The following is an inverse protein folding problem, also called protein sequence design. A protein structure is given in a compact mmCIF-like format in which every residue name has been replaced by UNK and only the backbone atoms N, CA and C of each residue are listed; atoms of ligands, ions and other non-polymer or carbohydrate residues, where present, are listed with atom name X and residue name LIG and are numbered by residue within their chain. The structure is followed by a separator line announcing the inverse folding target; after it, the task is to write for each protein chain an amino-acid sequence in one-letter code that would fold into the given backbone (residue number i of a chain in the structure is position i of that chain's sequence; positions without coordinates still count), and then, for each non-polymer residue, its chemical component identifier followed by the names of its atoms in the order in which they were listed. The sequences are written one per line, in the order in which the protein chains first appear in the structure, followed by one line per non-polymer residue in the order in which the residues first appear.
data_IF_515919125168
#
_entry.id   IF_515919125168
#
_cell.length_a   1.000
_cell.length_b   1.000
_cell.length_c   1.000
_cell.angle_alpha   90.00
_cell.angle_beta   90.00
_cell.angle_gamma   90.00
#
_symmetry.space_group_name_H-M   'P 1'
#
loop_
_entity.id
_entity.type
_entity.pdbx_description
1 polymer ?
#
# COMPACT_ATOMS: atom_id res chain seq x y z
N UNK A 1 9.69 -0.34 10.99
CA UNK A 1 9.24 -1.38 10.45
C UNK A 1 7.87 -1.51 11.09
N UNK A 2 6.50 -1.26 10.67
CA UNK A 2 5.45 -1.67 11.04
C UNK A 2 5.43 -2.78 10.46
N UNK A 3 5.19 -3.93 10.61
CA UNK A 3 4.39 -5.25 10.27
C UNK A 3 3.24 -5.13 9.78
N UNK A 4 2.71 -5.07 9.14
CA UNK A 4 1.38 -5.05 8.96
C UNK A 4 0.68 -6.14 9.25
N UNK A 5 0.22 -6.72 10.94
CA UNK A 5 -0.42 -7.82 10.71
C UNK A 5 -1.93 -7.64 9.89
N UNK A 6 -1.27 -8.80 9.30
CA UNK A 6 -2.08 -9.52 8.37
C UNK A 6 -3.60 -9.50 8.92
N UNK A 7 -4.76 -8.64 8.18
CA UNK A 7 -5.82 -8.29 8.61
C UNK A 7 -6.57 -9.91 9.24
N UNK A 8 -7.06 -9.46 9.98
CA UNK A 8 -8.02 -10.76 10.76
C UNK A 8 -9.07 -11.29 10.25
N UNK A 9 -9.35 -12.32 10.61
CA UNK A 9 -11.09 -12.44 9.65
C UNK A 9 -12.06 -11.83 10.99
N UNK A 10 -13.21 -11.30 9.91
CA UNK A 10 -14.55 -10.48 11.12
C UNK A 10 -14.70 -11.05 12.46
N UNK A 11 -14.44 -12.79 13.21
CA UNK A 11 -15.06 -13.22 14.05
C UNK A 11 -13.18 -13.17 14.96
N UNK A 12 -12.04 -12.61 14.42
CA UNK A 12 -10.94 -12.04 15.07
C UNK A 12 -10.27 -13.48 15.72
N UNK A 13 -10.61 -14.98 15.15
CA UNK A 13 -9.81 -15.98 16.02
C UNK A 13 -8.35 -16.42 14.39
N UNK A 14 -8.97 -16.25 13.85
CA UNK A 14 -7.80 -16.51 12.38
C UNK A 14 -7.61 -15.53 11.74
N UNK A 15 -6.78 -15.77 10.73
CA UNK A 15 -6.48 -15.53 9.56
C UNK A 15 -7.52 -15.44 8.26
N UNK A 16 -7.99 -14.65 7.68
CA UNK A 16 -8.86 -14.92 6.59
C UNK A 16 -7.89 -15.51 5.46
N UNK A 17 -9.02 -16.64 4.82
CA UNK A 17 -8.39 -17.54 3.91
C UNK A 17 -8.99 -17.75 2.77
N UNK A 18 -10.78 -17.82 3.80
CA UNK A 18 -11.57 -17.68 2.19
C UNK A 18 -12.60 -16.44 1.79
N UNK A 19 -12.79 -16.36 0.52
CA UNK A 19 -13.26 -15.09 -0.29
C UNK A 19 -14.36 -15.69 -0.93
N UNK A 20 -14.58 -14.23 -2.11
CA UNK A 20 -15.67 -14.73 -3.14
C UNK A 20 -14.88 -15.51 -4.79
N UNK A 21 -14.63 -16.32 -5.48
CA UNK A 21 -13.81 -16.27 -6.43
C UNK A 21 -13.82 -15.01 -7.48
N UNK A 22 -12.63 -15.28 -7.35
CA UNK A 22 -12.04 -14.15 -8.12
C UNK A 22 -11.08 -13.01 -6.83
N UNK A 23 -11.47 -12.82 -5.97
CA UNK A 23 -10.78 -11.95 -4.76
C UNK A 23 -9.47 -12.41 -4.72
N UNK A 24 -8.77 -10.84 -4.92
CA UNK A 24 -7.01 -10.69 -4.43
C UNK A 24 -6.62 -11.44 -3.07
N UNK A 25 -7.66 -11.49 -2.16
CA UNK A 25 -7.31 -11.64 -0.58
C UNK A 25 -8.38 -12.12 0.02
N UNK A 26 -8.34 -13.01 0.75
CA UNK A 26 -9.29 -13.95 1.92
C UNK A 26 -10.04 -12.58 2.64
N UNK A 27 -11.39 -12.87 3.29
CA UNK A 27 -12.13 -11.89 3.83
C UNK A 27 -12.37 -12.72 5.33
N UNK A 28 -12.78 -13.66 4.67
CA UNK A 28 -13.26 -14.60 6.00
C UNK A 28 -12.57 -15.99 6.33
N UNK A 29 -13.05 -16.31 7.83
CA UNK A 29 -11.82 -17.69 7.96
C UNK A 29 -12.79 -19.37 7.42
N UNK A 30 -12.31 -20.27 8.08
CA UNK A 30 -13.16 -21.62 7.54
C UNK A 30 -14.76 -21.65 8.09
N UNK A 31 -14.50 -20.93 9.61
CA UNK A 31 -15.55 -21.33 9.92
C UNK A 31 -16.29 -20.16 10.02
N UNK A 32 -16.24 -18.83 9.27
CA UNK A 32 -16.96 -17.48 9.08
C UNK A 32 -17.56 -17.62 7.20
N UNK A 33 -16.88 -18.79 6.36
CA UNK A 33 -17.67 -18.55 5.00
C UNK A 33 -18.40 -19.12 5.28
N UNK A 34 -19.05 -18.24 4.06
CA UNK A 34 -20.40 -18.60 3.51
C UNK A 34 -20.47 -19.32 2.28
N UNK A 35 -21.76 -20.10 1.88
CA UNK A 35 -21.64 -20.37 0.68
C UNK A 35 -21.07 -19.52 -0.58
N UNK A 36 -20.44 -20.39 -1.67
CA UNK A 36 -19.81 -19.75 -2.30
C UNK A 36 -18.25 -19.33 -2.16
N UNK A 37 -18.04 -18.90 -0.98
CA UNK A 37 -16.71 -18.84 -0.91
C UNK A 37 -15.52 -19.89 -1.12
N UNK A 38 -14.86 -19.76 -1.60
CA UNK A 38 -13.87 -20.09 -2.08
C UNK A 38 -12.28 -20.16 -1.13
N UNK A 39 -11.20 -20.95 -0.98
CA UNK A 39 -10.14 -20.85 0.02
C UNK A 39 -9.48 -20.46 -1.46
N UNK A 40 -8.86 -18.79 -0.92
CA UNK A 40 -7.84 -17.78 -1.62
C UNK A 40 -6.88 -18.01 -1.66
N UNK A 41 -6.04 -18.44 -0.09
CA UNK A 41 -4.27 -18.67 0.07
C UNK A 41 -4.53 -20.35 -0.30
N UNK A 42 -5.20 -21.15 -0.15
CA UNK A 42 -4.59 -22.29 -0.36
C UNK A 42 -5.54 -22.96 -1.36
N UNK A 43 -5.87 -22.16 -2.32
CA UNK A 43 -6.65 -22.85 -3.79
C UNK A 43 -6.65 -23.96 -4.51
N UNK A 44 -7.35 -25.14 -4.14
CA UNK A 44 -7.10 -26.33 -4.81
C UNK A 44 -7.94 -26.57 -6.34
N UNK A 45 -7.48 -27.25 -6.90
CA UNK A 45 -7.91 -27.70 -8.61
C UNK A 45 -9.28 -28.34 -7.59
N UNK A 46 -10.11 -28.17 -9.22
CA UNK A 46 -11.23 -28.81 -9.50
C UNK A 46 -11.66 -29.84 -9.06
N UNK A 47 -10.91 -30.74 -8.85
CA UNK A 47 -10.16 -32.21 -8.29
C UNK A 47 -10.17 -32.11 -6.86
N UNK A 48 -9.96 -31.41 -6.37
CA UNK A 48 -9.80 -31.33 -5.00
C UNK A 48 -8.27 -31.75 -4.65
N UNK A 49 -7.87 -32.63 -5.35
CA UNK A 49 -6.73 -33.57 -5.18
C UNK A 49 -5.31 -32.69 -4.43
N UNK A 50 -4.83 -31.33 -5.06
CA UNK A 50 -3.91 -31.13 -5.08
C UNK A 50 -3.74 -28.95 -5.55
N UNK A 51 -3.27 -28.38 -5.28
CA UNK A 51 -2.88 -26.92 -5.81
C UNK A 51 -3.14 -26.92 -7.14
N UNK A 52 -3.53 -25.70 -7.90
CA UNK A 52 -3.41 -25.88 -9.50
C UNK A 52 -2.16 -24.67 -9.40
N UNK A 53 -1.32 -25.68 -10.43
CA UNK A 53 -0.67 -24.64 -11.29
C UNK A 53 -0.44 -24.77 -12.98
N UNK A 54 -1.57 -24.97 -13.51
CA UNK A 54 -2.07 -24.98 -14.58
C UNK A 54 -2.77 -23.85 -14.50
N UNK A 55 -2.80 -22.91 -16.01
CA UNK A 55 -3.88 -22.12 -16.96
C UNK A 55 -3.47 -20.97 -18.00
N UNK A 56 -4.28 -21.03 -18.25
CA UNK A 56 -4.19 -19.85 -19.96
C UNK A 56 -2.87 -18.96 -20.20
N UNK A 57 -2.65 -18.40 -20.85
CA UNK A 57 -1.51 -17.80 -21.14
C UNK A 57 -2.18 -16.15 -20.65
N UNK A 58 -1.78 -15.36 -20.14
CA UNK A 58 -1.96 -14.30 -19.49
C UNK A 58 -2.63 -14.09 -17.91
N UNK A 59 -3.25 -15.13 -17.82
CA UNK A 59 -4.21 -15.92 -16.11
C UNK A 59 -2.90 -15.55 -15.40
N UNK A 60 -3.63 -14.65 -14.09
CA UNK A 60 -2.75 -14.28 -13.03
C UNK A 60 -2.78 -15.05 -11.78
N UNK A 61 -3.55 -16.42 -11.87
CA UNK A 61 -3.76 -17.65 -11.25
C UNK A 61 -4.00 -18.74 -12.19
N UNK A 62 -3.25 -19.61 -11.35
CA UNK A 62 -3.34 -21.02 -11.81
C UNK A 62 -5.03 -21.62 -11.81
N UNK A 63 -5.48 -22.46 -12.45
CA UNK A 63 -6.78 -23.18 -12.18
C UNK A 63 -6.69 -24.28 -12.08
N UNK A 64 -6.20 -25.29 -12.97
CA UNK A 64 -5.98 -26.51 -12.77
C UNK A 64 -4.73 -27.32 -11.97
N UNK A 65 -4.74 -28.63 -11.79
CA UNK A 65 -3.34 -29.32 -11.64
C UNK A 65 -3.07 -29.92 -13.10
N UNK A 66 -2.26 -30.67 -13.00
CA UNK A 66 -1.81 -31.14 -14.57
C UNK A 66 -2.64 -32.69 -14.94
N UNK A 67 -3.55 -33.26 -14.19
CA UNK A 67 -4.57 -34.23 -14.42
C UNK A 67 -5.82 -33.48 -14.94
N UNK A 68 -5.86 -31.89 -14.34
CA UNK A 68 -7.51 -31.84 -15.02
C UNK A 68 -7.38 -30.24 -15.80
N UNK A 69 -5.92 -29.90 -16.56
CA UNK A 69 -5.60 -29.25 -17.57
C UNK A 69 -6.23 -29.38 -18.70
N UNK A 70 -6.84 -28.20 -19.56
CA UNK A 70 -6.92 -27.93 -20.58
C UNK A 70 -5.54 -28.35 -21.14
N UNK A 71 -5.74 -29.03 -23.11
CA UNK A 71 -4.34 -29.18 -23.63
C UNK A 71 -3.89 -27.59 -24.06
N UNK A 72 -4.79 -26.61 -24.22
CA UNK A 72 -4.43 -25.36 -24.38
C UNK A 72 -3.51 -24.60 -23.33
N UNK A 73 -3.96 -25.27 -21.80
CA UNK A 73 -3.57 -24.86 -20.53
C UNK A 73 -1.71 -25.16 -20.26
N UNK A 74 -1.49 -24.09 -19.50
CA UNK A 74 0.43 -24.37 -19.86
C UNK A 74 0.75 -24.24 -18.08
N UNK A 75 1.60 -24.66 -16.93
CA UNK A 75 2.31 -24.55 -15.94
C UNK A 75 2.59 -22.92 -15.90
N UNK A 76 1.79 -22.33 -15.52
CA UNK A 76 1.82 -20.87 -15.06
C UNK A 76 2.43 -20.16 -14.23
N UNK A 77 2.57 -21.35 -12.66
CA UNK A 77 3.61 -21.03 -11.59
C UNK A 77 4.61 -21.29 -11.66
N UNK A 78 5.26 -22.20 -12.33
CA UNK A 78 6.95 -22.76 -13.12
C UNK A 78 6.85 -22.54 -14.44
N UNK A 79 6.18 -21.18 -14.88
CA UNK A 79 6.78 -21.00 -16.23
C UNK A 79 8.09 -21.00 -16.80
N UNK A 80 7.70 -21.96 -18.03
CA UNK A 80 9.11 -22.09 -19.09
C UNK A 80 8.99 -21.25 -19.81
N UNK A 81 10.23 -21.46 -21.14
CA UNK A 81 10.45 -21.18 -22.33
C UNK A 81 9.41 -21.60 -23.15
N UNK A 82 9.07 -21.42 -24.13
CA UNK A 82 8.27 -22.58 -25.39
C UNK A 82 9.49 -23.84 -25.59
N UNK A 83 10.86 -23.90 -25.55
CA UNK A 83 12.23 -24.57 -25.75
C UNK A 83 11.83 -25.66 -24.18
N UNK A 84 10.89 -25.48 -23.63
CA UNK A 84 10.86 -26.13 -22.13
C UNK A 84 12.49 -26.48 -21.65
N UNK A 85 13.66 -25.46 -21.97
CA UNK A 85 15.07 -25.70 -21.20
C UNK A 85 15.21 -24.81 -20.10
N UNK A 86 14.51 -23.58 -19.84
CA UNK A 86 15.11 -22.50 -18.82
C UNK A 86 13.66 -21.59 -18.52
N UNK A 87 13.38 -21.20 -17.63
CA UNK A 87 12.67 -20.20 -17.53
C UNK A 87 12.68 -18.72 -18.16
N UNK A 88 11.78 -18.41 -18.67
CA UNK A 88 11.93 -17.02 -19.06
C UNK A 88 12.56 -15.98 -18.41
N UNK A 89 12.62 -15.09 -19.18
CA UNK A 89 13.91 -13.75 -18.55
C UNK A 89 13.94 -12.76 -19.58
N UNK A 90 13.86 -12.80 -20.81
CA UNK A 90 13.45 -11.90 -22.10
C UNK A 90 12.23 -11.65 -22.65
N UNK A 91 11.93 -10.43 -22.96
CA UNK A 91 10.47 -10.01 -23.43
C UNK A 91 10.92 -8.25 -24.14
N UNK A 92 9.69 -7.68 -24.81
CA UNK A 92 10.12 -6.57 -25.40
C UNK A 92 10.09 -5.75 -23.61
N UNK A 93 10.58 -4.07 -24.52
CA UNK A 93 10.38 -3.35 -23.30
C UNK A 93 8.80 -2.70 -22.57
N UNK A 94 8.12 -3.36 -23.20
CA UNK A 94 6.76 -2.78 -22.61
C UNK A 94 6.06 -4.26 -22.30
N UNK A 95 6.68 -5.22 -22.34
CA UNK A 95 6.18 -6.54 -21.35
C UNK A 95 6.09 -6.48 -20.16
N UNK A 96 4.77 -7.01 -19.39
CA UNK A 96 4.93 -7.20 -17.91
C UNK A 96 5.93 -7.86 -17.59
N UNK A 97 5.73 -9.40 -18.41
CA UNK A 97 6.55 -10.52 -17.99
C UNK A 97 6.98 -11.24 -19.25
N UNK A 98 8.37 -11.62 -18.96
CA UNK A 98 9.69 -12.32 -19.98
C UNK A 98 8.70 -13.56 -20.71
N UNK A 99 8.63 -14.14 -22.01
CA UNK A 99 8.36 -14.84 -22.64
C UNK A 99 9.36 -15.94 -22.81
N UNK A 100 10.98 -15.72 -23.09
CA UNK A 100 11.51 -16.07 -23.48
C UNK A 100 12.94 -16.28 -22.68
N UNK A 101 13.46 -17.36 -22.83
CA UNK A 101 14.95 -17.84 -22.21
C UNK A 101 16.06 -17.06 -22.91
N UNK A 102 16.99 -16.73 -22.56
CA UNK A 102 18.15 -16.56 -23.67
C UNK A 102 18.68 -17.57 -24.83
N UNK A 103 18.64 -18.64 -24.69
CA UNK A 103 18.63 -19.07 -26.42
C UNK A 103 17.46 -18.92 -27.20
N UNK A 104 16.21 -18.55 -26.44
CA UNK A 104 15.05 -18.34 -27.58
C UNK A 104 14.32 -16.60 -28.02
N UNK A 105 15.26 -15.91 -26.91
CA UNK A 105 15.11 -14.15 -27.53
C UNK A 105 15.21 -14.51 -28.67
N UNK A 106 13.89 -13.37 -29.08
CA UNK A 106 14.22 -12.75 -30.49
C UNK A 106 14.89 -11.36 -30.66
N UNK A 107 15.45 -10.68 -31.51
CA UNK A 107 15.79 -9.79 -31.81
C UNK A 107 14.85 -8.84 -31.24
N UNK A 108 15.02 -7.45 -30.46
CA UNK A 108 14.93 -6.70 -30.01
C UNK A 108 14.29 -7.10 -28.42
N UNK A 109 14.47 -8.12 -27.97
CA UNK A 109 13.87 -8.65 -26.70
C UNK A 109 14.87 -8.09 -25.81
N UNK A 110 14.72 -7.93 -24.32
CA UNK A 110 15.80 -7.51 -23.29
C UNK A 110 14.99 -8.63 -22.36
N UNK A 111 16.36 -8.60 -20.89
CA UNK A 111 16.07 -8.80 -20.23
C UNK A 111 15.01 -8.38 -19.14
N UNK A 112 14.12 -8.56 -18.82
CA UNK A 112 12.93 -8.02 -18.00
C UNK A 112 13.19 -8.64 -16.34
N UNK A 113 13.26 -9.54 -16.47
CA UNK A 113 13.68 -10.10 -14.83
C UNK A 113 14.96 -9.36 -14.37
N UNK A 114 15.82 -9.29 -15.06
CA UNK A 114 17.08 -8.71 -14.32
C UNK A 114 17.37 -7.82 -15.78
N UNK A 115 17.55 -6.47 -15.61
CA UNK A 115 17.40 -5.51 -16.59
C UNK A 115 18.94 -5.39 -16.15
N UNK A 116 20.02 -4.97 -17.50
CA UNK A 116 20.72 -4.81 -17.30
C UNK A 116 20.64 -3.21 -18.22
N UNK A 117 21.58 -2.26 -17.56
CA UNK A 117 22.08 -1.04 -18.75
C UNK A 117 22.04 -1.14 -19.93
N UNK A 118 22.48 -0.25 -20.55
CA UNK A 118 22.37 -0.04 -21.95
C UNK A 118 23.93 -0.55 -22.62
N UNK A 119 25.14 -0.34 -21.13
CA UNK A 119 26.42 -1.08 -21.63
C UNK A 119 26.70 -2.06 -21.10
N UNK A 120 26.02 -2.89 -20.47
CA UNK A 120 25.72 -4.36 -20.44
C UNK A 120 26.47 -4.74 -18.76
N UNK A 121 27.11 -3.85 -18.42
CA UNK A 121 28.18 -4.34 -17.09
C UNK A 121 27.08 -4.08 -16.01
N UNK A 122 26.66 -3.85 -15.74
CA UNK A 122 25.67 -3.41 -14.28
C UNK A 122 24.26 -3.24 -14.46
N UNK A 123 23.88 -3.58 -13.13
CA UNK A 123 22.21 -3.22 -13.03
C UNK A 123 22.03 -1.73 -12.99
N UNK A 124 20.58 -1.40 -13.64
CA UNK A 124 20.17 -0.20 -13.18
C UNK A 124 20.12 0.65 -12.34
N UNK A 125 20.86 1.59 -11.75
CA UNK A 125 20.63 2.08 -10.56
C UNK A 125 20.01 4.12 -10.64
N UNK A 126 20.45 4.43 -11.93
CA UNK A 126 20.09 5.70 -12.28
C UNK A 126 19.10 6.08 -13.04
N UNK A 127 17.89 6.81 -12.57
CA UNK A 127 16.87 7.90 -13.41
C UNK A 127 16.94 8.90 -13.11
N UNK A 128 15.87 9.42 -13.86
CA UNK A 128 14.70 10.66 -13.69
C UNK A 128 14.13 10.95 -12.67
N UNK A 129 13.65 12.20 -12.11
CA UNK A 129 12.63 12.69 -11.24
C UNK A 129 11.55 11.72 -11.27
N UNK A 130 11.29 11.47 -12.58
CA UNK A 130 9.54 10.57 -12.56
C UNK A 130 9.89 9.66 -12.91
N UNK A 131 11.19 8.66 -13.30
CA UNK A 131 11.03 7.67 -14.01
C UNK A 131 10.34 6.65 -12.41
N UNK A 132 9.08 5.71 -13.39
CA UNK A 132 9.44 4.53 -12.24
C UNK A 132 10.29 3.32 -11.73
N UNK A 133 11.07 3.49 -12.73
CA UNK A 133 12.35 2.53 -13.01
C UNK A 133 13.71 3.12 -13.10
N UNK A 134 14.40 2.33 -12.55
CA UNK A 134 16.00 3.34 -12.98
C UNK A 134 16.28 2.74 -14.66
N UNK A 135 16.98 3.51 -15.27
CA UNK A 135 17.14 2.97 -16.80
C UNK A 135 18.94 3.14 -16.87
N UNK A 136 19.68 3.63 -16.25
CA UNK A 136 21.62 3.28 -16.51
C UNK A 136 22.36 2.92 -14.94
N UNK A 137 23.03 2.49 -15.13
CA UNK A 137 24.47 2.64 -14.46
C UNK A 137 25.00 4.03 -14.02
N UNK A 138 25.80 3.51 -13.25
CA UNK A 138 26.13 5.16 -12.45
C UNK A 138 27.27 5.86 -13.86
N UNK A 139 28.03 4.86 -14.49
CA UNK A 139 28.74 4.95 -15.40
C UNK A 139 28.24 5.47 -16.60
N UNK A 140 26.89 5.00 -16.90
CA UNK A 140 25.98 5.42 -18.14
C UNK A 140 24.57 6.93 -17.91
N UNK A 141 25.11 7.20 -16.75
CA UNK A 141 24.19 8.04 -15.83
C UNK A 141 24.34 9.76 -17.43
N UNK A 142 23.30 10.23 -17.42
CA UNK A 142 23.21 11.18 -17.94
C UNK A 142 23.00 12.57 -17.23
N UNK A 143 23.30 14.16 -17.56
CA UNK A 143 23.13 15.29 -16.72
C UNK A 143 21.78 15.18 -15.67
N UNK A 144 21.47 15.31 -14.64
CA UNK A 144 20.58 15.67 -14.12
C UNK A 144 19.62 13.77 -13.45
N UNK A 145 20.41 13.21 -13.82
CA UNK A 145 20.41 11.21 -13.44
C UNK A 145 20.67 11.20 -11.87
N UNK A 146 19.99 10.74 -10.86
CA UNK A 146 20.02 10.36 -9.27
C UNK A 146 19.75 8.94 -9.37
N UNK A 147 20.67 8.54 -8.31
CA UNK A 147 20.61 6.96 -8.07
C UNK A 147 19.25 7.21 -7.50
N UNK A 148 17.97 6.14 -7.82
CA UNK A 148 16.53 6.17 -7.71
C UNK A 148 16.65 4.85 -6.65
N UNK A 149 17.40 3.76 -6.49
CA UNK A 149 17.65 2.82 -6.39
C UNK A 149 18.09 2.65 -4.97
N UNK A 150 19.29 3.20 -5.02
CA UNK A 150 20.10 3.19 -3.53
C UNK A 150 20.30 4.68 -3.50
N UNK A 151 19.54 6.41 -3.12
CA UNK A 151 20.00 7.36 -3.18
C UNK A 151 21.03 8.02 -1.86
N UNK A 152 21.91 8.64 -2.28
CA UNK A 152 22.97 9.04 -1.31
C UNK A 152 23.05 10.63 -1.30
N UNK A 153 23.25 11.41 -0.42
CA UNK A 153 23.73 12.44 -0.37
C UNK A 153 25.06 12.99 -1.42
N UNK A 154 24.86 14.06 -2.16
CA UNK A 154 26.05 14.69 -2.73
C UNK A 154 27.75 14.67 -2.01
N UNK A 155 27.26 14.78 -0.90
CA UNK A 155 28.95 13.90 -0.17
C UNK A 155 29.05 12.60 0.14
N UNK A 156 28.28 11.88 -0.63
CA UNK A 156 28.54 10.52 -0.60
C UNK A 156 28.33 9.58 1.12
N UNK A 157 28.29 10.57 1.74
CA UNK A 157 28.37 9.46 3.82
C UNK A 157 27.22 9.71 3.78
N UNK A 158 25.87 10.01 3.42
CA UNK A 158 24.95 9.53 4.34
C UNK A 158 23.61 9.47 3.28
N UNK A 159 22.24 8.85 4.02
CA UNK A 159 21.06 9.05 3.24
C UNK A 159 20.54 9.71 3.15
N UNK A 160 19.78 10.86 2.37
CA UNK A 160 19.33 12.12 2.30
C UNK A 160 18.30 11.89 3.05
N UNK A 161 18.14 13.19 3.37
CA UNK A 161 16.79 13.86 4.53
C UNK A 161 16.18 14.92 3.91
N UNK A 162 17.22 15.79 3.49
CA UNK A 162 17.32 17.19 3.36
C UNK A 162 16.12 17.97 2.13
N UNK A 163 15.55 18.48 1.28
CA UNK A 163 15.54 18.67 0.02
C UNK A 163 14.78 19.98 -0.68
N UNK A 164 14.14 20.18 -1.48
CA UNK A 164 13.32 21.16 -1.62
C UNK A 164 11.97 20.91 -1.01
N UNK A 165 11.30 21.98 -0.86
CA UNK A 165 9.51 21.98 -0.02
C UNK A 165 8.73 21.49 -1.16
N UNK A 166 7.97 20.60 -1.17
CA UNK A 166 7.28 20.44 -2.40
C UNK A 166 7.49 18.70 -2.64
N UNK A 167 9.04 18.74 -3.12
CA UNK A 167 9.81 17.69 -3.72
C UNK A 167 9.32 16.42 -2.32
N UNK A 168 9.10 15.16 -2.90
CA UNK A 168 9.02 14.21 -2.05
C UNK A 168 10.44 13.30 -1.96
N UNK A 169 11.53 13.88 -2.93
CA UNK A 169 12.99 13.20 -2.45
C UNK A 169 14.14 14.13 -1.95
N UNK A 170 14.42 13.65 -0.37
CA UNK A 170 15.64 14.50 -0.01
C UNK A 170 16.94 13.88 -1.23
N UNK A 171 17.41 15.29 -1.20
CA UNK A 171 19.00 15.15 -2.48
C UNK A 171 19.82 15.62 -1.47
N UNK A 172 19.69 15.85 -0.27
CA UNK A 172 20.80 16.12 0.85
C UNK A 172 20.83 15.63 2.38
N UNK A 173 22.07 15.39 2.93
CA UNK A 173 21.82 14.92 3.88
C UNK A 173 22.00 16.14 5.03
N UNK A 174 21.88 16.41 6.39
CA UNK A 174 21.54 17.60 7.44
C UNK A 174 22.84 18.19 6.87
N UNK A 175 24.22 17.75 7.01
CA UNK A 175 25.47 18.25 6.81
C UNK A 175 25.54 19.12 5.39
N UNK A 176 24.33 18.96 4.66
CA UNK A 176 25.05 19.31 2.75
C UNK A 176 23.63 20.12 2.32
N UNK A 177 22.81 20.15 3.40
CA UNK A 177 21.60 20.98 3.01
C UNK A 177 22.11 22.53 2.68
N UNK A 178 21.44 22.80 1.89
CA UNK A 178 21.77 24.75 1.30
C UNK A 178 20.87 25.24 1.72
N UNK A 179 20.42 26.79 2.35
CA UNK A 179 19.33 27.73 2.35
C UNK A 179 18.38 27.27 1.86
N UNK A 180 17.38 27.40 2.46
CA UNK A 180 15.70 27.04 2.05
C UNK A 180 15.76 25.45 1.76
N UNK A 181 16.46 24.30 2.27
CA UNK A 181 16.46 23.19 2.35
C UNK A 181 15.54 22.72 3.75
N UNK A 182 13.82 21.96 3.31
CA UNK A 182 13.76 21.32 4.52
C UNK A 182 14.20 19.98 4.70
N UNK A 183 14.16 19.19 5.89
CA UNK A 183 13.58 18.00 6.38
C UNK A 183 12.49 17.50 5.56
N UNK A 184 12.61 16.86 4.49
CA UNK A 184 11.36 15.96 4.27
C UNK A 184 11.16 15.00 4.56
N UNK A 185 11.99 14.05 5.32
CA UNK A 185 11.80 12.87 6.10
C UNK A 185 11.12 12.94 7.57
N UNK A 186 11.57 13.86 7.76
CA UNK A 186 11.35 14.51 9.54
C UNK A 186 11.07 16.05 9.65
N UNK A 187 10.29 16.59 8.88
CA UNK A 187 10.06 18.06 8.80
C UNK A 187 9.69 18.43 10.34
N UNK A 188 10.23 19.40 10.16
CA UNK A 188 9.71 20.34 12.11
C UNK A 188 8.96 21.16 11.84
N UNK A 189 7.47 21.51 13.04
CA UNK A 189 7.23 22.44 12.68
C UNK A 189 7.42 23.68 12.61
N UNK A 190 6.82 24.61 11.90
CA UNK A 190 7.00 26.06 11.55
C UNK A 190 7.63 26.81 12.55
N UNK A 191 6.49 26.62 13.85
CA UNK A 191 6.35 27.58 15.07
C UNK A 191 7.23 27.05 16.16
N UNK A 192 7.72 25.84 16.11
CA UNK A 192 8.22 25.15 16.93
C UNK A 192 9.28 23.69 16.66
N UNK A 193 10.16 23.35 17.65
CA UNK A 193 11.22 22.37 16.49
C UNK A 193 10.49 21.02 17.11
N UNK A 194 9.36 20.98 17.06
CA UNK A 194 8.41 19.63 17.10
C UNK A 194 9.02 19.02 16.12
N UNK A 195 8.23 17.96 15.63
CA UNK A 195 8.17 16.96 14.27
C UNK A 195 6.42 17.78 13.77
N UNK A 196 7.22 17.66 12.98
CA UNK A 196 5.63 18.32 12.08
C UNK A 196 4.78 17.11 11.23
N UNK A 197 3.50 16.85 11.72
CA UNK A 197 2.76 15.49 11.38
C UNK A 197 1.40 16.09 10.97
N UNK A 198 1.22 17.41 11.04
CA UNK A 198 -0.05 17.97 11.08
C UNK A 198 -0.30 18.97 10.22
N UNK A 199 -1.42 19.74 9.70
CA UNK A 199 -1.53 20.69 8.76
C UNK A 199 -1.39 22.22 9.24
N UNK A 200 -1.25 23.06 8.14
CA UNK A 200 -1.40 24.75 8.44
C UNK A 200 -2.95 24.72 8.29
N UNK A 201 -2.82 26.15 8.78
CA UNK A 201 -4.34 26.90 8.51
C UNK A 201 -4.83 26.86 6.59
N UNK A 202 -3.64 26.28 5.75
CA UNK A 202 -4.23 26.28 4.23
C UNK A 202 -4.33 24.84 3.79
N UNK A 203 -3.99 23.91 4.53
CA UNK A 203 -4.50 23.03 4.45
C UNK A 203 -3.11 22.20 4.27
N UNK A 204 -1.39 22.46 3.88
CA UNK A 204 -0.46 21.97 3.59
C UNK A 204 -0.05 20.90 4.66
N UNK A 205 0.15 20.10 4.10
CA UNK A 205 0.46 18.65 4.99
C UNK A 205 1.75 18.87 6.07
N UNK A 206 1.97 18.41 6.83
CA UNK A 206 3.36 18.04 7.80
C UNK A 206 4.11 19.83 7.87
N UNK A 207 3.19 20.76 7.94
CA UNK A 207 3.99 22.35 8.26
C UNK A 207 4.00 22.31 9.64
N UNK A 208 3.10 21.89 10.44
CA UNK A 208 2.83 21.84 12.11
C UNK A 208 2.87 21.07 13.46
N UNK A 209 2.95 21.10 14.13
CA UNK A 209 2.92 19.73 15.11
C UNK A 209 1.25 19.76 15.53
N UNK A 210 0.86 18.90 16.58
CA UNK A 210 -0.53 18.51 17.08
C UNK A 210 -1.08 20.00 17.50
N UNK A 211 -0.64 20.47 18.37
CA UNK A 211 -1.01 21.69 19.08
C UNK A 211 -0.99 22.98 18.62
N UNK A 212 0.28 23.36 17.40
CA UNK A 212 0.15 24.83 16.63
C UNK A 212 -0.57 24.15 15.76
N UNK A 213 -0.89 23.05 15.26
CA UNK A 213 -2.44 22.95 14.09
C UNK A 213 -3.63 23.22 14.58
N UNK A 214 -3.73 22.67 15.88
CA UNK A 214 -4.85 22.96 16.96
C UNK A 214 -5.08 24.56 17.34
N UNK A 215 -4.07 25.15 17.58
CA UNK A 215 -4.22 26.95 17.49
C UNK A 215 -4.59 27.78 16.32
N UNK A 216 -4.05 27.05 15.03
CA UNK A 216 -4.15 27.98 14.14
C UNK A 216 -5.97 27.32 13.20
N UNK A 217 -6.36 25.73 14.18
CA UNK A 217 -7.64 25.58 13.46
C UNK A 217 -7.63 24.36 12.81
N UNK A 218 -6.78 23.84 12.13
CA UNK A 218 -6.30 23.00 10.83
C UNK A 218 -6.15 21.43 11.69
N UNK A 219 -5.93 21.31 12.88
CA UNK A 219 -6.26 20.19 13.49
C UNK A 219 -7.16 20.60 14.58
N UNK A 220 -7.44 19.44 15.43
CA UNK A 220 -8.35 19.52 17.02
C UNK A 220 -7.71 18.27 18.14
N UNK A 221 -7.21 19.23 19.12
CA UNK A 221 -6.38 18.32 19.64
C UNK A 221 -7.41 17.15 20.39
N UNK A 222 -6.50 16.06 20.71
CA UNK A 222 -7.04 14.79 21.80
C UNK A 222 -7.18 15.67 22.97
N UNK A 223 -8.70 15.34 23.41
CA UNK A 223 -8.89 15.18 24.83
C UNK A 223 -9.22 14.24 25.27
N UNK A 224 -9.67 13.65 27.05
CA UNK A 224 -10.24 12.68 27.28
C UNK A 224 -11.23 12.91 27.05
N UNK A 225 -11.89 11.59 26.50
CA UNK A 225 -13.99 11.54 26.55
C UNK A 225 -14.07 11.91 25.16
N UNK A 226 -13.17 12.31 23.79
CA UNK A 226 -13.85 12.42 22.83
C UNK A 226 -13.97 11.36 22.06
N UNK A 227 -13.49 10.24 22.22
CA UNK A 227 -13.80 9.00 21.45
C UNK A 227 -15.08 8.51 22.06
N UNK A 228 -15.54 9.03 23.03
CA UNK A 228 -16.86 9.04 23.41
C UNK A 228 -18.32 9.52 23.13
N UNK A 229 -17.72 11.13 22.64
CA UNK A 229 -18.42 11.74 22.10
C UNK A 229 -18.04 11.51 20.25
N UNK A 230 -17.49 11.20 20.18
CA UNK A 230 -17.35 10.48 18.23
C UNK A 230 -18.51 9.01 18.45
N UNK A 231 -17.56 8.43 19.42
CA UNK A 231 -19.25 7.19 19.40
C UNK A 231 -20.82 7.38 19.31
N UNK A 232 -21.24 8.43 20.03
CA UNK A 232 -22.36 8.50 20.61
C UNK A 232 -23.08 9.12 19.26
N UNK A 233 -21.68 10.27 18.63
CA UNK A 233 -22.42 10.72 17.85
C UNK A 233 -22.35 10.11 16.20
N UNK A 234 -21.95 8.65 16.28
CA UNK A 234 -21.90 8.34 14.97
C UNK A 234 -23.56 6.81 15.31
N UNK A 235 -23.45 6.71 16.42
CA UNK A 235 -24.63 5.92 16.92
C UNK A 235 -26.04 6.84 16.58
N UNK A 236 -25.98 8.01 17.16
CA UNK A 236 -27.17 8.94 16.31
C UNK A 236 -27.49 8.96 15.54
N UNK A 237 -26.39 9.34 14.40
CA UNK A 237 -26.36 9.30 12.98
C UNK A 237 -27.02 8.13 12.17
N UNK A 238 -26.45 6.99 12.77
CA UNK A 238 -27.07 6.06 11.82
C UNK A 238 -28.31 5.77 12.33
N UNK A 239 -28.80 5.67 13.60
CA UNK A 239 -30.49 6.06 13.86
C UNK A 239 -31.17 6.75 13.24
N UNK A 240 -31.11 8.24 13.08
CA UNK A 240 -31.04 9.12 11.89
C UNK A 240 -31.63 8.62 10.29
N UNK A 241 -30.26 7.87 10.33
CA UNK A 241 -29.62 7.67 8.46
C UNK A 241 -31.22 6.42 8.45
N UNK A 242 -31.35 5.68 9.99
CA UNK A 242 -31.96 4.43 9.89
C UNK A 242 -31.41 2.80 9.31
N UNK A 243 -30.09 2.80 8.94
CA UNK A 243 -29.05 1.99 8.52
C UNK A 243 -27.72 2.43 9.49
N UNK A 244 -27.15 0.82 9.69
CA UNK A 244 -25.46 1.15 10.03
C UNK A 244 -24.75 1.88 8.90
N UNK A 245 -23.81 2.61 9.14
CA UNK A 245 -22.40 2.82 8.00
C UNK A 245 -21.26 1.57 8.13
N UNK A 246 -21.07 0.52 7.18
CA UNK A 246 -20.10 -0.46 7.26
C UNK A 246 -19.00 -0.02 7.40
N UNK A 247 -18.26 1.27 6.96
CA UNK A 247 -16.82 2.20 6.64
C UNK A 247 -16.88 3.02 7.93
N UNK A 248 -17.11 2.68 9.10
CA UNK A 248 -16.40 3.12 10.77
C UNK A 248 -15.97 2.11 11.50
N UNK A 249 -15.20 2.74 12.29
CA UNK A 249 -15.00 1.74 13.33
C UNK A 249 -15.45 1.46 14.88
N UNK A 250 -16.35 0.82 15.05
CA UNK A 250 -17.53 0.60 16.21
C UNK A 250 -16.08 -0.37 17.55
N UNK A 251 -16.60 0.01 18.73
CA UNK A 251 -16.25 -1.08 19.81
C UNK A 251 -17.08 -0.90 20.45
N UNK A 252 -17.38 -2.74 20.97
CA UNK A 252 -17.99 -3.31 21.44
C UNK A 252 -17.56 -3.31 23.13
N UNK A 253 -17.99 -3.49 24.07
CA UNK A 253 -17.99 -3.06 25.25
C UNK A 253 -17.73 -4.39 26.04
N UNK A 254 -18.79 -4.90 25.33
CA UNK A 254 -19.68 -6.50 25.85
C UNK A 254 -18.73 -6.82 25.67
N UNK A 255 -18.22 -7.37 24.50
CA UNK A 255 -17.08 -8.23 23.71
C UNK A 255 -15.53 -8.08 23.99
N UNK A 256 -15.52 -6.41 24.32
CA UNK A 256 -13.81 -6.10 23.94
C UNK A 256 -13.51 -6.05 22.69
N UNK A 257 -14.07 -6.01 21.63
CA UNK A 257 -14.00 -6.25 20.33
C UNK A 257 -14.01 -4.90 19.50
N UNK A 258 -13.09 -4.85 18.19
CA UNK A 258 -13.44 -3.85 17.24
C UNK A 258 -13.88 -4.70 16.25
N UNK A 259 -14.92 -3.79 15.39
CA UNK A 259 -15.31 -4.18 14.23
C UNK A 259 -15.42 -2.80 12.95
N UNK A 260 -15.73 -2.98 12.00
CA UNK A 260 -15.72 -2.01 10.87
C UNK A 260 -14.19 -1.90 9.94
N UNK A 261 -14.36 -0.92 8.82
CA UNK A 261 -13.56 -1.18 7.76
C UNK A 261 -12.89 -0.04 7.43
N UNK A 262 -12.03 1.04 7.88
CA UNK A 262 -11.18 2.05 7.26
C UNK A 262 -11.82 2.05 5.73
N UNK A 263 -11.45 3.14 4.69
CA UNK A 263 -11.44 2.94 3.27
C UNK A 263 -10.34 4.33 3.19
N UNK A 264 -9.67 4.07 2.41
CA UNK A 264 -8.16 4.82 2.22
C UNK A 264 -8.82 5.53 0.71
N UNK A 265 -8.51 6.80 0.30
CA UNK A 265 -8.18 7.00 -0.78
C UNK A 265 -9.70 8.24 -1.50
N UNK A 266 -10.44 8.30 -0.48
CA UNK A 266 -11.64 8.98 -0.75
C UNK A 266 -11.96 10.53 -1.05
N UNK A 267 -10.89 10.86 -0.44
CA UNK A 267 -10.27 12.36 0.00
C UNK A 267 -9.15 12.61 -0.84
N UNK A 268 -9.28 13.24 -1.92
CA UNK A 268 -8.41 13.65 -3.08
C UNK A 268 -7.36 14.18 -2.44
N UNK A 269 -5.84 14.27 -2.58
CA UNK A 269 -5.30 14.90 -2.05
C UNK A 269 -4.96 15.05 -0.55
N UNK A 270 -5.11 13.64 -0.14
CA UNK A 270 -5.00 13.63 1.17
C UNK A 270 -5.04 12.31 1.95
N UNK A 271 -3.41 11.74 2.43
CA UNK A 271 -3.60 10.39 2.86
C UNK A 271 -4.63 10.17 4.25
N UNK A 272 -5.49 11.20 4.07
CA UNK A 272 -6.40 11.10 5.82
C UNK A 272 -7.48 10.09 5.06
N UNK A 273 -7.91 9.04 5.74
CA UNK A 273 -8.97 8.19 5.98
C UNK A 273 -10.43 9.21 6.41
N UNK A 274 -11.21 9.43 6.00
CA UNK A 274 -12.71 9.87 6.97
C UNK A 274 -12.66 9.16 7.96
N UNK A 275 -13.18 9.25 8.73
CA UNK A 275 -13.91 8.66 10.46
C UNK A 275 -15.21 8.07 10.14
N UNK A 276 -16.18 8.14 8.97
CA UNK A 276 -16.95 7.35 8.64
C UNK A 276 -17.14 7.66 7.00
N UNK A 277 -17.60 6.39 6.28
CA UNK A 277 -18.21 7.04 4.75
C UNK A 277 -19.24 5.69 4.88
N UNK A 278 -20.37 6.32 4.50
CA UNK A 278 -22.03 5.52 4.00
C UNK A 278 -21.77 5.45 1.88
N UNK A 279 -22.08 4.36 1.59
CA UNK A 279 -21.76 3.66 0.58
C UNK A 279 -22.74 3.96 -0.20
N UNK A 280 -24.33 4.21 0.60
CA UNK A 280 -25.50 4.22 -0.05
C UNK A 280 -25.79 5.02 -0.38
N UNK A 281 -25.32 6.75 0.42
CA UNK A 281 -25.88 7.74 0.28
C UNK A 281 -24.12 8.10 -0.58
N UNK A 282 -23.20 7.60 -0.34
CA UNK A 282 -22.31 8.77 -0.52
C UNK A 282 -21.78 9.27 0.09
N UNK A 283 -22.34 9.53 0.97
CA UNK A 283 -21.72 10.55 2.74
C UNK A 283 -20.10 10.24 3.18
N UNK A 284 -19.62 11.41 2.74
CA UNK A 284 -18.29 10.96 3.74
C UNK A 284 -18.49 11.98 5.51
N UNK A 285 -18.67 11.07 6.40
CA UNK A 285 -18.03 11.88 7.30
C UNK A 285 -16.78 12.08 8.09
N UNK A 286 -16.59 13.52 8.48
CA UNK A 286 -15.10 14.35 9.28
C UNK A 286 -15.55 14.40 10.57
N UNK A 287 -15.19 13.19 11.48
CA UNK A 287 -15.80 14.33 13.18
C UNK A 287 -14.12 14.44 13.60
N UNK A 288 -14.06 15.81 13.82
CA UNK A 288 -12.59 16.32 13.77
C UNK A 288 -11.50 16.03 13.49
N UNK A 289 -11.32 15.27 12.43
CA UNK A 289 -10.16 14.95 11.70
C UNK A 289 -9.29 14.19 12.42
N UNK A 290 -9.66 12.72 11.84
CA UNK A 290 -8.55 11.88 11.48
C UNK A 290 -7.91 10.74 12.49
N UNK A 291 -8.19 10.92 13.67
CA UNK A 291 -7.49 10.28 14.61
C UNK A 291 -8.38 9.53 15.95
N UNK A 292 -9.52 9.24 15.99
CA UNK A 292 -10.40 9.25 16.96
C UNK A 292 -10.98 7.84 16.86
N UNK A 293 -10.35 6.83 16.87
CA UNK A 293 -11.00 5.60 17.30
C UNK A 293 -10.95 5.23 19.05
N UNK A 294 -12.25 5.13 19.02
CA UNK A 294 -13.17 4.53 20.51
C UNK A 294 -12.16 4.27 21.63
N UNK A 295 -11.38 5.37 22.44
CA UNK A 295 -11.05 4.77 23.59
C UNK A 295 -11.89 4.39 24.82
N UNK A 296 -11.56 3.05 25.19
CA UNK A 296 -12.59 2.36 26.00
C UNK A 296 -13.85 3.17 27.42
N UNK A 297 -14.75 2.96 27.77
CA UNK A 297 -16.24 3.89 28.12
C UNK A 297 -15.69 3.92 29.67
N UNK A 298 -15.14 3.05 30.28
CA UNK A 298 -15.30 3.01 32.06
C UNK A 298 -13.75 4.04 32.27
N UNK A 299 -13.95 5.11 32.46
CA UNK A 299 -13.43 5.62 33.87
C UNK A 299 -14.30 4.94 35.18
N UNK A 300 -13.22 4.42 35.72
CA UNK A 300 -13.66 4.46 37.41
C UNK A 300 -13.67 5.90 37.82
N UNK A 301 -14.63 6.51 38.44
CA UNK A 301 -14.22 7.56 39.58
C UNK A 301 -13.06 7.40 40.20
#
# INVERSE_FOLDING_TARGET
MVKLRGTRCRCGRAQPVFGMPGDERGTCCSKCKVEGMVDIKHRRCKCGRTQPRYGFAGDAQASCCSHCKDERMTDIVERRCRCGSARPSFGFAHDEQSSCCVKCKLDGMVDIRNPRCKCGKAQPSFGFVNDAKPSCCSKCKADGMANVVSPRCKCGRAIPSFGVAGDPRPTCCSKCKEEGMMDIKSPRCQICKKLASYPDAAGRPKQLCAAHSAEVGAHTLSSPGRSRIASKFFDALETELGHEMPFRYRFDAETVTWSGKEVAGLVADRNLQPDAYDPKSGMMVEFFGNYYHGFPPEHVQ
#
